data_IF_392504243042
#
_entry.id   IF_392504243042
#
_cell.length_a   1.000
_cell.length_b   1.000
_cell.length_c   1.000
_cell.angle_alpha   90.00
_cell.angle_beta   90.00
_cell.angle_gamma   90.00
#
_symmetry.space_group_name_H-M   'P 1'
#
loop_
_entity.id
_entity.type
_entity.pdbx_description
1 polymer ?
#
# COMPACT_ATOMS: atom_id res chain seq x y z
N UNK A 1 2.87 7.22 -19.95
CA UNK A 1 1.80 6.37 -18.80
C UNK A 1 2.89 5.73 -18.09
N UNK A 2 2.63 5.85 -17.22
CA UNK A 2 2.94 5.17 -15.63
C UNK A 2 2.42 3.60 -15.93
N UNK A 3 3.39 2.29 -15.77
CA UNK A 3 3.07 0.90 -16.19
C UNK A 3 2.94 0.80 -14.78
N UNK A 4 2.25 0.09 -13.88
CA UNK A 4 1.97 -0.60 -12.30
C UNK A 4 3.12 -1.68 -12.27
N UNK A 5 3.91 -1.36 -10.86
CA UNK A 5 4.72 -2.71 -11.29
C UNK A 5 4.32 -3.82 -10.84
N UNK A 6 5.36 -4.53 -11.01
CA UNK A 6 4.75 -6.10 -11.60
C UNK A 6 4.53 -6.80 -10.56
N UNK A 7 3.97 -7.83 -10.41
CA UNK A 7 3.73 -8.66 -9.13
C UNK A 7 5.00 -8.59 -8.27
N UNK A 8 6.11 -9.56 -8.64
CA UNK A 8 7.58 -9.69 -8.66
C UNK A 8 8.17 -8.32 -7.78
N UNK A 9 8.40 -7.36 -7.95
CA UNK A 9 8.57 -5.98 -7.72
C UNK A 9 7.64 -5.77 -6.39
N UNK A 10 6.69 -5.79 -6.37
CA UNK A 10 5.37 -5.42 -5.38
C UNK A 10 5.61 -6.13 -4.04
N UNK A 11 5.61 -7.62 -4.54
CA UNK A 11 5.74 -8.59 -3.50
C UNK A 11 7.30 -8.30 -3.18
N UNK A 12 8.29 -7.73 -3.57
CA UNK A 12 9.95 -7.83 -2.86
C UNK A 12 9.90 -6.90 -2.34
N UNK A 13 9.43 -5.28 -2.60
CA UNK A 13 8.41 -4.14 -2.47
C UNK A 13 8.59 -4.38 -0.31
N UNK A 14 7.11 -4.83 -0.62
CA UNK A 14 6.34 -5.54 0.60
C UNK A 14 7.09 -6.18 1.74
N UNK A 15 7.95 -6.92 1.73
CA UNK A 15 8.46 -8.25 1.75
C UNK A 15 10.18 -7.19 2.77
N UNK A 16 10.39 -6.19 1.76
CA UNK A 16 11.32 -5.26 2.56
C UNK A 16 11.03 -4.32 3.81
N UNK A 17 9.89 -4.08 3.47
CA UNK A 17 9.14 -3.53 4.49
C UNK A 17 9.38 -4.03 5.48
N UNK A 18 8.27 -5.30 5.35
CA UNK A 18 8.30 -6.47 6.69
C UNK A 18 9.67 -6.78 7.10
N UNK A 19 10.41 -7.46 6.55
CA UNK A 19 11.82 -7.57 6.78
C UNK A 19 12.96 -6.72 7.74
N UNK A 20 12.82 -5.41 7.28
CA UNK A 20 13.16 -4.15 7.90
C UNK A 20 12.50 -3.88 8.96
N UNK A 21 10.85 -3.54 9.49
CA UNK A 21 10.54 -2.64 10.33
C UNK A 21 9.22 -3.85 11.27
N UNK A 22 9.67 -5.37 10.86
CA UNK A 22 8.88 -6.22 11.16
C UNK A 22 7.45 -6.76 10.58
N UNK A 23 6.62 -7.87 10.95
CA UNK A 23 5.63 -8.48 10.23
C UNK A 23 3.98 -7.91 10.54
N UNK A 24 4.41 -6.41 11.39
CA UNK A 24 3.17 -5.64 11.19
C UNK A 24 3.32 -4.30 10.52
N UNK A 25 4.53 -4.03 10.19
CA UNK A 25 4.72 -2.60 9.80
C UNK A 25 3.68 -2.28 8.71
N UNK A 26 3.15 -3.10 7.70
CA UNK A 26 1.92 -2.81 6.85
C UNK A 26 1.11 -2.32 7.24
N UNK A 27 0.23 -2.45 8.49
CA UNK A 27 -0.50 -1.90 9.56
C UNK A 27 -0.99 -0.56 9.28
N UNK A 28 0.51 0.36 9.17
CA UNK A 28 0.65 1.78 8.94
C UNK A 28 -0.34 1.86 7.71
N UNK A 29 0.02 1.20 6.70
CA UNK A 29 -0.39 1.90 5.52
C UNK A 29 -1.67 1.25 4.71
N UNK A 30 -1.76 0.23 5.52
CA UNK A 30 -3.10 -0.82 4.84
C UNK A 30 -4.07 -1.20 5.98
N UNK A 31 -4.01 -0.72 7.36
CA UNK A 31 -4.91 -0.85 8.69
C UNK A 31 -4.68 -2.33 9.48
N UNK A 32 -5.29 -1.87 10.24
CA UNK A 32 -5.23 -3.40 10.83
C UNK A 32 -5.76 -4.19 10.47
N UNK A 33 -5.71 -4.70 9.11
CA UNK A 33 -6.16 -6.07 8.86
C UNK A 33 -4.61 -6.63 8.01
N UNK A 34 -3.80 -5.66 7.67
CA UNK A 34 -2.50 -5.72 7.08
C UNK A 34 -1.13 -6.40 7.98
N UNK A 35 -1.86 -6.94 9.88
CA UNK A 35 -0.96 -7.18 10.47
C UNK A 35 -0.15 -8.33 10.31
N UNK A 36 0.69 -9.17 10.85
CA UNK A 36 1.00 -10.02 11.06
C UNK A 36 1.42 -10.77 9.13
N UNK A 37 1.85 -10.35 8.72
CA UNK A 37 2.55 -9.89 7.33
C UNK A 37 1.14 -10.71 6.55
N UNK A 38 0.07 -9.34 6.49
CA UNK A 38 -1.02 -9.70 5.64
C UNK A 38 -1.96 -10.86 5.89
N UNK A 39 -1.90 -11.61 7.08
CA UNK A 39 -2.42 -12.92 7.19
C UNK A 39 -3.77 -12.53 6.87
N UNK A 40 -4.72 -12.02 7.41
CA UNK A 40 -5.75 -12.04 6.82
C UNK A 40 -5.87 -11.48 5.79
N UNK A 41 -5.25 -10.70 4.50
CA UNK A 41 -5.44 -10.60 3.33
C UNK A 41 -5.06 -11.22 2.78
N UNK A 42 -4.61 -12.84 3.39
CA UNK A 42 -3.97 -14.02 2.05
C UNK A 42 -2.48 -13.79 2.03
N UNK A 43 -1.85 -12.59 2.91
CA UNK A 43 -0.38 -13.07 2.57
C UNK A 43 0.45 -11.85 1.20
N UNK A 44 1.12 -11.58 1.22
CA UNK A 44 1.82 -10.73 1.17
C UNK A 44 1.84 -10.45 -0.87
N UNK A 45 2.00 -12.02 -1.24
CA UNK A 45 1.95 -12.08 -2.72
C UNK A 45 0.11 -12.06 -2.98
N UNK A 46 -0.38 -12.51 -2.42
CA UNK A 46 -2.29 -12.08 -2.21
C UNK A 46 -2.55 -10.46 -2.33
N UNK A 47 -1.46 -9.48 -1.55
CA UNK A 47 -1.77 -8.36 -1.56
C UNK A 47 -1.19 -7.73 -3.07
N UNK A 48 0.26 -8.37 -3.88
CA UNK A 48 1.12 -7.79 -4.52
C UNK A 48 0.05 -7.96 -5.65
N UNK A 49 -0.51 -8.86 -5.89
CA UNK A 49 -1.20 -9.36 -6.92
C UNK A 49 -2.52 -8.82 -7.01
N UNK A 50 -3.26 -8.04 -6.01
CA UNK A 50 -4.21 -7.04 -6.19
C UNK A 50 -3.63 -6.43 -6.44
N UNK A 51 -2.36 -5.57 -6.13
CA UNK A 51 -2.48 -3.68 -5.90
C UNK A 51 -1.90 -3.94 -7.87
N UNK A 52 -1.18 -5.05 -8.46
CA UNK A 52 -0.55 -5.28 -9.74
C UNK A 52 -1.54 -5.25 -10.65
N UNK A 53 -2.98 -5.86 -10.07
CA UNK A 53 -3.70 -6.43 -11.18
C UNK A 53 -5.15 -5.65 -11.52
N UNK A 54 -5.19 -5.09 -9.65
CA UNK A 54 -6.65 -4.02 -9.78
C UNK A 54 -6.64 -2.66 -10.29
N UNK A 55 -7.33 -2.33 -11.37
CA UNK A 55 -7.48 -1.50 -11.87
C UNK A 55 -7.33 0.10 -11.10
N UNK A 56 -8.73 -0.23 -10.21
CA UNK A 56 -8.57 1.00 -9.47
C UNK A 56 -8.54 0.63 -8.23
N UNK A 57 -8.49 1.80 -7.08
CA UNK A 57 -8.72 1.37 -5.48
C UNK A 57 -9.72 0.82 -4.94
N UNK A 58 -10.91 0.74 -5.62
CA UNK A 58 -11.92 0.40 -5.59
C UNK A 58 -11.87 -1.34 -5.91
N UNK A 59 -11.47 -1.66 -7.18
CA UNK A 59 -11.17 -2.97 -7.77
C UNK A 59 -10.19 -4.07 -6.26
N UNK A 60 -9.11 -3.37 -6.24
CA UNK A 60 -8.49 -3.62 -4.96
C UNK A 60 -8.71 -4.06 -4.05
N UNK A 61 -9.54 -2.82 -3.28
CA UNK A 61 -10.87 -3.29 -2.44
C UNK A 61 -11.78 -4.17 -2.20
N UNK A 62 -12.52 -5.01 -3.10
CA UNK A 62 -13.18 -5.59 -3.72
C UNK A 62 -12.07 -6.90 -3.60
N UNK A 63 -11.38 -7.04 -4.72
CA UNK A 63 -10.10 -8.01 -4.94
C UNK A 63 -9.80 -8.80 -3.56
N UNK A 64 -9.52 -8.37 -2.51
CA UNK A 64 -9.11 -8.21 -1.46
C UNK A 64 -10.36 -8.31 0.12
N UNK A 65 -11.60 -8.47 -0.68
CA UNK A 65 -12.97 -8.29 0.31
C UNK A 65 -12.71 -6.92 1.31
N UNK A 66 -12.15 -6.34 1.21
CA UNK A 66 -11.96 -4.84 1.99
C UNK A 66 -13.14 -4.18 2.61
N UNK A 67 -13.35 -4.01 3.70
CA UNK A 67 -14.63 -2.74 4.23
C UNK A 67 -14.44 -1.75 3.44
N UNK A 68 -15.59 -0.84 3.48
CA UNK A 68 -15.21 0.38 2.75
C UNK A 68 -14.70 1.14 3.28
N UNK A 69 -14.43 1.07 4.74
CA UNK A 69 -13.40 2.02 5.78
C UNK A 69 -12.27 1.80 5.86
N UNK A 70 -12.10 0.24 5.20
CA UNK A 70 -10.54 0.01 4.93
C UNK A 70 -9.78 0.60 3.65
N UNK A 71 -11.28 0.96 2.25
CA UNK A 71 -10.89 1.21 1.57
C UNK A 71 -10.62 2.70 1.26
N UNK A 72 -11.45 3.67 2.20
CA UNK A 72 -11.51 5.17 2.34
C UNK A 72 -9.89 5.30 3.00
N UNK A 73 -9.84 4.50 4.24
CA UNK A 73 -8.46 4.81 4.87
C UNK A 73 -7.26 4.82 3.67
N UNK A 74 -7.23 4.17 2.84
CA UNK A 74 -6.49 3.78 1.90
C UNK A 74 -6.31 4.75 0.52
N UNK A 75 -7.41 4.91 0.68
CA UNK A 75 -7.37 6.33 -0.27
C UNK A 75 -6.99 7.26 -0.27
N UNK A 76 -6.94 7.66 1.57
CA UNK A 76 -6.65 9.12 2.19
C UNK A 76 -4.91 8.91 2.21
N UNK A 77 -4.57 7.70 2.35
CA UNK A 77 -3.07 7.60 2.77
C UNK A 77 -2.51 7.90 1.05
N UNK A 78 -3.01 6.93 -0.27
CA UNK A 78 -2.54 7.41 -1.19
C UNK A 78 -2.77 8.99 -1.75
N UNK A 79 -3.60 9.70 -1.70
CA UNK A 79 -4.06 10.86 -1.54
C UNK A 79 -2.98 11.85 -0.98
N UNK A 80 -2.27 11.42 0.42
CA UNK A 80 -1.56 12.19 0.68
C UNK A 80 -0.03 11.79 0.05
N UNK A 81 -0.10 10.98 -0.61
CA UNK A 81 1.31 10.73 -1.45
C UNK A 81 1.14 11.40 -2.61
N UNK A 82 0.12 11.57 -3.38
CA UNK A 82 -0.35 12.32 -4.76
C UNK A 82 0.10 14.07 -4.30
N UNK A 83 -0.85 14.03 -3.24
CA UNK A 83 -0.62 15.47 -2.93
C UNK A 83 0.66 15.88 -2.39
N UNK A 84 1.82 15.05 -2.10
CA UNK A 84 3.18 15.28 -1.28
C UNK A 84 2.77 15.28 0.41
N UNK A 85 1.69 15.29 0.53
CA UNK A 85 1.58 15.33 1.95
C UNK A 85 2.00 14.36 2.92
N UNK A 86 3.65 14.90 3.32
CA UNK A 86 4.38 13.83 3.76
C UNK A 86 3.90 13.70 5.17
N UNK A 87 3.40 15.23 5.74
CA UNK A 87 2.68 15.36 7.12
C UNK A 87 1.51 13.96 7.82
N UNK A 88 1.29 13.59 6.73
CA UNK A 88 -0.09 12.10 7.14
C UNK A 88 0.85 10.99 7.18
N UNK A 89 1.66 10.61 6.12
CA UNK A 89 2.63 9.51 6.46
C UNK A 89 3.53 9.28 7.82
N UNK A 90 3.61 10.77 8.24
CA UNK A 90 4.62 10.53 9.49
C UNK A 90 3.60 10.31 10.60
N UNK A 91 1.74 11.15 10.35
CA UNK A 91 0.87 10.46 11.44
C UNK A 91 0.72 8.93 11.66
N UNK A 92 1.01 8.29 10.49
CA UNK A 92 0.68 7.01 10.24
C UNK A 92 1.72 6.31 10.95
N UNK A 93 3.03 6.95 11.65
CA UNK A 93 3.97 6.22 12.54
C UNK A 93 5.21 5.73 11.24
N UNK A 94 5.03 6.20 9.97
CA UNK A 94 6.50 6.38 9.21
C UNK A 94 7.27 7.06 9.36
N UNK A 95 8.65 6.54 9.61
CA UNK A 95 9.50 7.16 10.27
C UNK A 95 10.56 7.76 9.01
N UNK A 96 11.02 9.25 9.36
CA UNK A 96 11.64 10.21 8.18
C UNK A 96 12.81 9.36 7.24
N UNK A 97 13.59 8.22 7.62
CA UNK A 97 14.45 7.10 7.01
C UNK A 97 13.58 6.37 6.20
N UNK A 98 12.47 5.72 6.20
CA UNK A 98 11.63 5.48 5.26
C UNK A 98 10.66 6.12 4.79
N UNK A 99 10.29 6.86 4.65
CA UNK A 99 9.56 7.70 4.39
C UNK A 99 9.93 8.03 2.51
N UNK A 100 11.00 7.94 2.22
CA UNK A 100 11.16 7.98 0.74
C UNK A 100 10.78 7.01 0.12
N UNK A 101 11.09 5.85 0.36
CA UNK A 101 10.80 4.36 0.13
C UNK A 101 9.29 4.19 -0.54
N UNK A 102 8.60 4.26 0.83
CA UNK A 102 7.21 4.27 1.19
C UNK A 102 6.53 5.29 0.11
N UNK A 103 6.64 6.57 -0.01
CA UNK A 103 6.69 7.84 -0.62
C UNK A 103 6.70 7.08 -2.14
N UNK A 104 7.67 6.76 -2.47
CA UNK A 104 8.68 6.62 -3.92
C UNK A 104 7.63 5.05 -4.57
N UNK A 105 7.12 4.23 -3.57
CA UNK A 105 5.88 3.10 -4.20
C UNK A 105 4.83 3.98 -4.24
N UNK A 106 4.15 4.24 -3.19
CA UNK A 106 2.92 4.78 -3.36
C UNK A 106 2.96 5.52 -4.74
N UNK A 107 3.40 6.42 -4.70
CA UNK A 107 3.56 7.51 -6.09
C UNK A 107 3.91 6.38 -7.30
N UNK A 108 4.20 5.41 -7.30
CA UNK A 108 4.58 4.86 -8.43
C UNK A 108 2.96 4.14 -8.68
N UNK A 109 1.96 3.76 -8.25
CA UNK A 109 0.97 3.14 -8.06
C UNK A 109 0.11 4.51 -8.47
N UNK A 110 0.17 5.93 -7.41
CA UNK A 110 -0.93 7.13 -7.84
C UNK A 110 -0.54 6.94 -9.59
N UNK A 111 0.45 7.34 -9.99
CA UNK A 111 0.76 7.27 -10.86
C UNK A 111 0.11 6.52 -12.37
N UNK A 112 -0.48 5.54 -12.06
CA UNK A 112 -1.02 4.35 -13.12
C UNK A 112 -2.40 4.71 -13.18
N UNK A 113 -2.98 5.79 -12.72
CA UNK A 113 -4.52 6.14 -12.23
C UNK A 113 -5.00 4.72 -11.69
N UNK A 114 -4.56 4.22 -10.41
CA UNK A 114 -5.26 3.68 -9.41
C UNK A 114 -5.97 4.36 -8.32
N UNK A 115 -5.73 5.69 -8.14
CA UNK A 115 -6.84 6.49 -6.66
C UNK A 115 -8.08 7.00 -7.88
N UNK A 116 -8.00 7.19 -9.43
CA UNK A 116 -8.84 6.90 -10.20
C UNK A 116 -10.55 6.25 -10.42
#
# INVERSE_FOLDING_TARGET
AARRPPVEETASFLNSLLASHGPNYLEKLFGSKARHRLRDLGGVESVAIALSESQTIDDFGENLNLSRSDVEHLRSVFLAVENGDVGMLKSLGIKDSELGDVKFFLEKLVNTGFLD
#
